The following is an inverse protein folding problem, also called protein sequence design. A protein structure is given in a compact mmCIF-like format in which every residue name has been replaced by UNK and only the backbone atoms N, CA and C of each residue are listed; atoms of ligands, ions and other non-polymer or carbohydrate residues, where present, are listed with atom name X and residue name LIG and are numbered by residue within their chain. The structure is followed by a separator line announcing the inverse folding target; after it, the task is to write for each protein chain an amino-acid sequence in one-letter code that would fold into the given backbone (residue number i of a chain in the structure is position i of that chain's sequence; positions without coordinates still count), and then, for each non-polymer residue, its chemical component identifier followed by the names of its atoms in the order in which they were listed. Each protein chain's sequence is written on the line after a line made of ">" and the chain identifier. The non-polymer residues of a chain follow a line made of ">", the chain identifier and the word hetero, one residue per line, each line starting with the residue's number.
data_IF_733184704638
#
_entry.id   IF_733184704638
#
_cell.length_a   1.000
_cell.length_b   1.000
_cell.length_c   1.000
_cell.angle_alpha   90.00
_cell.angle_beta   90.00
_cell.angle_gamma   90.00
#
_symmetry.space_group_name_H-M   'P 1'
#
loop_
_entity.id
_entity.type
_entity.pdbx_description
1 polymer ?
#
# COMPACT_ATOMS: atom_id res chain seq x y z
N UNK A 1 29.81 -29.60 -45.27
CA UNK A 1 29.09 -30.11 -46.16
C UNK A 1 27.61 -29.63 -45.52
N UNK A 2 26.66 -28.40 -46.52
CA UNK A 2 25.46 -27.86 -46.71
C UNK A 2 24.99 -27.65 -45.16
N UNK A 3 25.20 -26.16 -45.19
CA UNK A 3 23.73 -25.42 -44.72
C UNK A 3 22.60 -25.30 -45.13
N UNK A 4 21.24 -25.22 -45.31
CA UNK A 4 19.68 -24.62 -45.66
C UNK A 4 19.45 -24.45 -44.76
N UNK A 5 19.51 -22.99 -44.78
CA UNK A 5 17.85 -21.79 -44.42
C UNK A 5 17.42 -21.81 -45.37
N UNK A 6 15.89 -22.20 -44.91
CA UNK A 6 14.62 -22.07 -45.89
C UNK A 6 14.41 -20.76 -45.94
N UNK A 7 14.74 -20.48 -47.58
CA UNK A 7 14.36 -19.15 -48.04
C UNK A 7 12.22 -19.48 -48.46
N UNK A 8 11.64 -18.40 -48.16
CA UNK A 8 10.21 -18.53 -48.40
C UNK A 8 10.16 -17.17 -49.22
N UNK A 9 10.32 -17.38 -50.62
CA UNK A 9 9.47 -16.43 -51.56
C UNK A 9 8.33 -16.25 -52.45
N UNK A 10 7.16 -15.15 -51.88
CA UNK A 10 6.21 -15.40 -52.60
C UNK A 10 5.81 -13.72 -52.85
N UNK A 11 4.85 -13.75 -53.94
CA UNK A 11 5.64 -12.39 -54.84
C UNK A 11 5.02 -11.41 -54.45
N UNK A 12 5.53 -10.10 -55.39
CA UNK A 12 4.91 -8.89 -55.78
C UNK A 12 3.35 -9.17 -56.40
N UNK A 13 2.58 -8.40 -56.23
CA UNK A 13 1.54 -7.95 -57.38
C UNK A 13 0.56 -7.11 -56.47
N UNK A 14 0.38 -5.53 -56.55
CA UNK A 14 -0.73 -5.10 -56.77
C UNK A 14 -0.56 -3.54 -56.80
N UNK A 15 -0.56 -2.92 -57.77
CA UNK A 15 -0.61 -1.28 -58.39
C UNK A 15 -1.91 -1.35 -58.62
N UNK A 16 -2.29 -0.30 -58.58
CA UNK A 16 -3.88 0.49 -59.43
C UNK A 16 -4.43 1.29 -58.49
N UNK A 17 -4.70 2.59 -58.73
CA UNK A 17 -4.57 3.10 -59.71
C UNK A 17 -5.25 5.03 -59.05
N UNK A 18 -4.11 6.22 -58.98
CA UNK A 18 -4.79 7.08 -58.93
C UNK A 18 -6.00 7.87 -59.68
N UNK A 19 -7.05 7.78 -59.60
CA UNK A 19 -8.15 8.70 -60.40
C UNK A 19 -7.95 10.06 -60.18
N UNK A 20 -8.10 10.76 -60.83
CA UNK A 20 -8.04 12.38 -60.89
C UNK A 20 -9.31 12.51 -61.46
N UNK A 21 -10.40 12.95 -60.83
CA UNK A 21 -11.33 13.52 -61.34
C UNK A 21 -11.63 15.37 -60.64
N UNK A 22 -11.46 16.17 -61.60
CA UNK A 22 -11.12 17.63 -61.16
C UNK A 22 -12.77 17.61 -61.67
N UNK A 23 -13.75 18.21 -61.32
CA UNK A 23 -14.74 18.87 -61.68
C UNK A 23 -14.88 20.26 -61.39
N UNK A 24 -14.68 21.36 -62.32
CA UNK A 24 -14.82 22.63 -63.00
C UNK A 24 -16.25 23.72 -61.56
N UNK A 25 -15.99 24.33 -61.55
CA UNK A 25 -16.52 25.67 -61.26
C UNK A 25 -17.52 26.28 -62.19
N UNK A 26 -18.51 26.28 -61.75
CA UNK A 26 -19.60 27.51 -62.19
C UNK A 26 -20.77 27.42 -60.70
N UNK A 27 -20.79 28.83 -60.37
CA UNK A 27 -20.85 29.68 -60.71
C UNK A 27 -22.05 30.82 -60.58
N UNK A 28 -22.90 30.91 -59.25
CA UNK A 28 -23.81 32.20 -59.27
C UNK A 28 -25.07 31.95 -59.51
N UNK A 29 -25.98 32.26 -57.96
CA UNK A 29 -26.77 32.77 -57.77
C UNK A 29 -28.42 32.32 -57.23
N UNK A 30 -28.71 32.05 -56.68
CA UNK A 30 -29.75 32.41 -55.91
C UNK A 30 -30.00 33.00 -54.57
N UNK A 31 -30.68 33.66 -54.15
CA UNK A 31 -31.11 34.53 -52.74
C UNK A 31 -32.15 33.61 -52.33
N UNK A 32 -31.44 33.20 -50.68
CA UNK A 32 -32.57 33.18 -49.65
C UNK A 32 -31.40 33.33 -48.56
N UNK A 33 -31.63 34.52 -47.96
CA UNK A 33 -31.07 35.04 -46.65
C UNK A 33 -31.96 33.72 -45.35
N UNK A 34 -31.45 32.64 -45.26
CA UNK A 34 -32.43 32.02 -43.36
C UNK A 34 -31.48 32.19 -42.75
N UNK A 35 -31.07 33.19 -42.06
CA UNK A 35 -30.11 33.15 -40.93
C UNK A 35 -30.90 31.70 -39.89
N UNK A 36 -29.79 30.80 -39.75
CA UNK A 36 -29.76 29.94 -39.23
C UNK A 36 -28.83 30.07 -37.93
N UNK A 37 -29.76 31.24 -37.29
CA UNK A 37 -29.24 31.08 -35.65
C UNK A 37 -28.79 30.12 -35.20
N UNK A 38 -27.22 29.94 -35.31
CA UNK A 38 -27.28 28.87 -34.99
C UNK A 38 -27.35 29.13 -33.79
N UNK A 39 -27.43 27.61 -32.98
CA UNK A 39 -27.61 27.76 -31.52
C UNK A 39 -26.41 26.73 -31.54
N UNK A 40 -25.34 27.41 -31.19
CA UNK A 40 -24.08 26.76 -30.28
C UNK A 40 -24.91 26.37 -29.49
N UNK A 41 -24.93 25.04 -29.35
CA UNK A 41 -25.23 24.25 -27.41
C UNK A 41 -23.99 24.31 -27.06
N UNK A 42 -22.98 25.06 -26.63
CA UNK A 42 -22.06 25.47 -25.71
C UNK A 42 -22.20 24.32 -24.65
N UNK A 43 -22.04 22.97 -24.57
CA UNK A 43 -22.25 22.29 -23.77
C UNK A 43 -20.82 22.73 -23.27
N UNK A 44 -21.04 23.33 -21.70
CA UNK A 44 -20.38 23.31 -20.64
C UNK A 44 -20.05 22.42 -20.20
N UNK A 45 -18.86 21.49 -20.70
CA UNK A 45 -18.56 19.86 -20.16
C UNK A 45 -18.14 20.62 -18.68
N UNK A 46 -18.49 20.24 -17.94
CA UNK A 46 -18.33 20.69 -16.35
C UNK A 46 -17.44 19.18 -15.97
N UNK A 47 -16.47 19.14 -16.89
CA UNK A 47 -14.87 17.77 -15.71
C UNK A 47 -14.61 18.51 -14.64
N UNK A 48 -15.66 17.85 -14.10
CA UNK A 48 -15.13 18.36 -12.30
C UNK A 48 -14.02 17.35 -11.92
N UNK A 49 -12.89 17.78 -11.86
CA UNK A 49 -11.86 16.50 -11.60
C UNK A 49 -12.32 16.39 -10.11
N UNK A 50 -12.82 15.15 -9.55
CA UNK A 50 -13.16 14.83 -8.66
C UNK A 50 -12.11 14.11 -7.96
N UNK A 51 -11.58 14.88 -6.98
CA UNK A 51 -10.56 14.63 -6.39
C UNK A 51 -10.68 13.18 -5.23
N UNK A 52 -10.26 12.33 -5.21
CA UNK A 52 -11.10 10.98 -4.34
C UNK A 52 -9.68 10.94 -3.17
N UNK A 53 -10.17 10.90 -2.27
CA UNK A 53 -9.21 10.06 -1.41
C UNK A 53 -9.96 8.71 -0.91
N UNK A 54 -9.00 7.69 -1.07
CA UNK A 54 -9.27 6.41 -0.39
C UNK A 54 -9.35 6.25 0.95
N UNK A 55 -10.67 5.63 1.67
CA UNK A 55 -10.50 5.15 3.07
C UNK A 55 -10.54 3.89 2.89
N UNK A 56 -9.04 3.39 3.58
CA UNK A 56 -9.20 1.82 4.15
C UNK A 56 -9.85 1.53 5.06
N UNK A 57 -10.73 0.13 4.70
CA UNK A 57 -11.63 -0.04 5.84
C UNK A 57 -11.28 -1.98 5.71
N UNK A 58 -11.12 -2.26 7.37
CA UNK A 58 -11.17 -3.68 7.32
C UNK A 58 -13.07 -4.07 7.72
N UNK A 59 -13.35 -5.04 6.54
CA UNK A 59 -14.82 -5.95 6.97
C UNK A 59 -14.87 -6.89 7.78
N UNK A 60 -15.03 -7.10 9.36
CA UNK A 60 -15.00 -8.13 9.78
C UNK A 60 -15.58 -8.84 9.40
N UNK A 61 -16.90 -8.96 9.42
CA UNK A 61 -18.08 -10.44 8.52
C UNK A 61 -17.19 -11.20 7.45
N UNK A 62 -16.39 -9.84 6.79
CA UNK A 62 -16.02 -10.86 5.39
C UNK A 62 -14.70 -11.11 5.41
N UNK A 63 -13.96 -10.47 6.44
CA UNK A 63 -12.45 -10.42 6.69
C UNK A 63 -11.90 -10.13 5.34
N UNK A 64 -12.16 -8.85 4.79
CA UNK A 64 -11.84 -8.01 3.51
C UNK A 64 -10.97 -7.22 3.76
N UNK A 65 -10.20 -6.29 3.32
CA UNK A 65 -9.82 -4.93 2.67
C UNK A 65 -10.93 -4.59 2.06
N UNK A 66 -11.87 -3.10 2.26
CA UNK A 66 -12.72 -2.18 1.65
C UNK A 66 -11.91 -0.94 1.03
N UNK A 67 -11.78 -0.16 0.48
CA UNK A 67 -11.49 0.81 -0.07
C UNK A 67 -12.72 1.53 -0.88
N UNK A 68 -12.84 2.51 -0.07
CA UNK A 68 -14.17 3.77 -0.58
C UNK A 68 -13.95 4.88 -0.89
N UNK A 69 -14.43 5.62 -1.53
CA UNK A 69 -14.12 7.12 -1.36
C UNK A 69 -14.79 7.80 0.09
N UNK A 70 -13.61 8.94 0.55
CA UNK A 70 -14.13 9.89 1.34
C UNK A 70 -15.09 10.12 1.95
N UNK A 71 -16.26 10.47 1.29
CA UNK A 71 -17.58 10.88 1.36
C UNK A 71 -18.29 9.56 1.85
N UNK A 72 -17.98 8.11 1.68
CA UNK A 72 -18.46 7.29 1.77
C UNK A 72 -17.88 6.36 3.44
N UNK A 73 -16.59 6.55 3.52
CA UNK A 73 -16.04 6.12 4.23
C UNK A 73 -16.27 4.38 5.07
N UNK A 74 -15.82 4.02 6.70
CA UNK A 74 -16.15 3.14 6.34
C UNK A 74 -18.05 2.73 7.27
N UNK A 75 -18.34 1.75 6.83
CA UNK A 75 -19.54 1.12 7.77
C UNK A 75 -19.56 1.26 8.76
N UNK A 76 -20.47 1.76 9.73
CA UNK A 76 -20.66 1.60 11.45
C UNK A 76 -20.92 0.67 11.50
N UNK A 77 -20.44 -0.46 12.38
CA UNK A 77 -20.94 -2.10 13.15
C UNK A 77 -20.22 -2.73 12.24
N UNK A 78 -19.78 -2.89 10.78
CA UNK A 78 -19.51 -3.95 9.88
C UNK A 78 -17.94 -3.75 9.59
N UNK A 79 -17.52 -2.24 9.19
CA UNK A 79 -16.13 -1.82 9.63
C UNK A 79 -15.01 -1.31 10.33
N UNK A 80 -13.56 -1.74 10.47
CA UNK A 80 -12.85 -0.99 11.01
C UNK A 80 -11.96 -0.37 10.25
N UNK A 81 -11.70 1.30 10.95
CA UNK A 81 -11.17 2.00 9.70
C UNK A 81 -9.84 1.61 10.17
N UNK A 82 -8.76 1.82 8.89
CA UNK A 82 -7.53 1.43 8.97
C UNK A 82 -6.56 2.92 9.41
N UNK A 83 -7.14 3.85 8.82
CA UNK A 83 -6.70 5.03 9.73
C UNK A 83 -6.41 5.82 8.31
N UNK A 84 -5.79 6.97 7.99
CA UNK A 84 -4.94 8.28 6.97
C UNK A 84 -4.15 8.44 7.32
N UNK A 85 -3.06 8.11 8.18
CA UNK A 85 -2.08 8.90 8.56
C UNK A 85 -0.98 7.55 8.83
N UNK A 86 0.58 7.35 9.49
CA UNK A 86 0.81 7.11 10.76
C UNK A 86 0.75 6.98 11.13
N UNK A 87 0.54 6.00 12.71
CA UNK A 87 0.23 6.04 14.55
C UNK A 87 1.31 6.39 14.80
N UNK A 88 1.36 7.38 15.32
CA UNK A 88 2.27 7.79 16.38
C UNK A 88 1.84 7.50 17.88
N UNK A 89 2.66 7.70 18.29
CA UNK A 89 2.37 7.89 20.58
C UNK A 89 1.79 8.78 20.46
N UNK A 90 0.59 8.04 21.76
CA UNK A 90 -0.37 9.23 22.47
C UNK A 90 0.47 10.26 23.49
N UNK A 91 -0.19 10.81 24.31
CA UNK A 91 0.03 11.78 25.48
C UNK A 91 -0.26 11.11 26.71
N UNK A 92 -0.25 9.39 26.75
CA UNK A 92 -0.64 8.50 27.55
C UNK A 92 -0.35 6.86 27.22
N UNK A 93 0.53 6.80 28.21
CA UNK A 93 1.30 4.85 28.00
C UNK A 93 -0.73 3.93 28.03
N UNK A 94 -0.34 3.37 26.91
CA UNK A 94 -1.60 2.63 27.08
C UNK A 94 -1.63 1.14 27.85
N UNK A 95 -2.43 0.11 27.53
CA UNK A 95 -2.37 -0.55 28.96
C UNK A 95 -2.27 -2.10 27.58
N UNK A 96 -2.72 -1.77 26.23
CA UNK A 96 -2.64 -2.59 25.54
C UNK A 96 -2.73 -2.40 23.61
N UNK A 97 -2.13 -3.12 23.10
CA UNK A 97 -1.95 -2.85 21.68
C UNK A 97 -2.92 -1.83 20.87
N UNK A 98 -2.61 -0.74 20.24
CA UNK A 98 -3.12 0.23 19.64
C UNK A 98 -4.22 -0.23 18.88
N UNK A 99 -5.31 -0.33 18.83
CA UNK A 99 -6.68 -1.29 18.11
C UNK A 99 -6.65 -1.06 16.43
N UNK A 100 -6.07 0.06 16.20
CA UNK A 100 -5.98 0.84 14.58
C UNK A 100 -4.82 -0.29 14.33
N UNK A 101 -3.44 -0.37 14.83
CA UNK A 101 -2.51 -1.26 14.43
C UNK A 101 -3.17 -2.52 14.15
N UNK A 102 -3.79 -3.08 15.93
CA UNK A 102 -4.71 -4.59 15.31
C UNK A 102 -5.34 -4.39 14.28
N UNK A 103 -6.08 -3.61 14.33
CA UNK A 103 -7.26 -3.63 12.63
C UNK A 103 -6.29 -3.63 11.09
N UNK A 104 -5.03 -2.97 11.10
CA UNK A 104 -4.31 -3.17 10.10
C UNK A 104 -3.58 -4.21 9.97
N UNK A 105 -3.24 -5.06 10.93
CA UNK A 105 -2.73 -6.38 10.69
C UNK A 105 -3.64 -7.99 10.73
N UNK A 106 -4.80 -7.66 11.16
CA UNK A 106 -5.96 -8.10 10.78
C UNK A 106 -6.78 -8.39 9.49
N UNK A 107 -6.11 -7.05 8.77
CA UNK A 107 -6.62 -6.83 7.55
C UNK A 107 -5.79 -7.42 6.70
N UNK A 108 -4.63 -7.39 7.17
CA UNK A 108 -3.02 -7.65 6.55
C UNK A 108 -3.28 -9.74 6.19
N UNK A 109 -3.61 -9.83 7.83
CA UNK A 109 -3.75 -11.64 7.97
C UNK A 109 -5.08 -12.29 7.18
N UNK A 110 -6.01 -11.42 7.06
CA UNK A 110 -7.19 -11.78 6.24
C UNK A 110 -6.91 -11.94 4.39
N UNK A 111 -6.17 -11.01 3.74
CA UNK A 111 -5.22 -10.88 2.61
C UNK A 111 -4.36 -12.09 2.11
N UNK A 112 -3.69 -12.39 3.38
CA UNK A 112 -2.66 -13.67 3.57
C UNK A 112 -2.89 -14.82 3.31
N UNK A 113 -3.70 -14.65 4.23
CA UNK A 113 -4.90 -16.05 4.40
C UNK A 113 -5.35 -17.28 3.23
N UNK A 114 -5.91 -15.59 2.19
CA UNK A 114 -6.27 -15.88 0.85
C UNK A 114 -5.70 -16.82 0.02
N UNK A 115 -4.61 -16.33 0.11
CA UNK A 115 -3.75 -17.10 -0.91
C UNK A 115 -2.28 -18.31 0.07
N UNK A 116 -3.53 -18.69 1.14
CA UNK A 116 -2.29 -19.87 2.46
C UNK A 116 -1.72 -19.61 2.89
N UNK A 117 -1.15 -18.19 3.24
CA UNK A 117 -0.18 -17.50 4.25
C UNK A 117 -0.89 -17.32 5.06
N UNK A 118 -0.20 -18.46 6.20
CA UNK A 118 0.06 -18.43 7.86
C UNK A 118 0.53 -16.95 8.64
N UNK A 119 -0.34 -15.95 9.22
CA UNK A 119 0.58 -15.00 9.94
C UNK A 119 -0.16 -15.18 11.65
N UNK A 120 1.37 -14.32 12.52
CA UNK A 120 0.65 -14.79 13.78
C UNK A 120 1.17 -13.80 14.42
N UNK A 121 0.70 -12.89 15.38
CA UNK A 121 1.46 -11.81 16.00
C UNK A 121 2.22 -12.58 17.42
N UNK A 122 3.50 -12.74 17.03
CA UNK A 122 4.29 -13.55 18.65
C UNK A 122 4.50 -12.50 19.64
N UNK A 123 4.57 -11.31 19.29
CA UNK A 123 4.78 -10.11 20.11
C UNK A 123 4.10 -8.64 19.77
N UNK A 124 3.20 -8.16 20.48
CA UNK A 124 2.41 -7.05 20.28
C UNK A 124 3.23 -6.01 21.86
N UNK A 125 1.69 -5.34 22.17
CA UNK A 125 1.75 -4.63 23.68
C UNK A 125 3.05 -5.11 24.49
N UNK A 126 3.65 -4.68 25.27
CA UNK A 126 4.47 -5.07 25.93
C UNK A 126 4.61 -4.06 27.65
N UNK A 127 4.47 -4.55 28.85
CA UNK A 127 4.77 -3.49 29.45
C UNK A 127 5.96 -2.49 29.33
N UNK A 128 6.14 -1.44 30.30
CA UNK A 128 7.15 -1.01 30.37
C UNK A 128 8.55 -1.92 31.26
N UNK A 129 7.92 -2.50 32.20
CA UNK A 129 8.70 -3.20 32.89
C UNK A 129 8.81 -4.55 32.25
N UNK A 130 8.18 -4.81 31.68
CA UNK A 130 8.55 -6.06 30.39
C UNK A 130 9.41 -5.99 29.64
N UNK A 131 9.56 -4.67 28.81
CA UNK A 131 10.78 -3.99 27.87
C UNK A 131 11.65 -3.82 28.78
N UNK A 132 11.56 -3.35 30.12
CA UNK A 132 13.35 -2.96 30.68
C UNK A 132 13.48 -4.48 31.27
N UNK A 133 12.74 -5.72 31.55
CA UNK A 133 13.39 -6.70 31.72
C UNK A 133 14.42 -7.36 30.76
N UNK A 134 13.83 -7.08 29.23
CA UNK A 134 14.17 -8.10 28.04
C UNK A 134 15.16 -6.82 27.52
N UNK A 135 15.55 -6.09 27.54
CA UNK A 135 16.63 -4.78 27.48
C UNK A 135 17.59 -5.21 28.72
N UNK A 136 17.67 -5.45 30.11
CA UNK A 136 18.35 -5.71 31.31
C UNK A 136 19.06 -7.35 30.78
N UNK A 137 17.92 -7.85 30.25
CA UNK A 137 18.75 -9.59 29.51
C UNK A 137 19.36 -9.37 28.47
N UNK A 138 19.20 -8.39 27.37
CA UNK A 138 19.83 -8.34 26.18
C UNK A 138 21.11 -7.78 26.93
N UNK A 139 21.69 -6.93 27.83
CA UNK A 139 22.43 -6.37 27.88
C UNK A 139 23.54 -7.54 28.64
N UNK A 140 22.80 -8.54 29.63
CA UNK A 140 23.50 -9.81 29.92
C UNK A 140 24.46 -10.47 28.65
N UNK A 141 23.55 -10.39 27.74
CA UNK A 141 23.77 -11.12 26.87
C UNK A 141 24.92 -10.62 25.45
N UNK A 142 24.71 -9.40 25.05
CA UNK A 142 25.36 -9.08 24.38
C UNK A 142 26.50 -8.10 25.16
N UNK A 143 26.82 -8.16 26.32
CA UNK A 143 27.64 -7.88 27.13
C UNK A 143 27.77 -6.20 27.64
N UNK A 144 27.04 -5.48 26.86
CA UNK A 144 27.22 -4.05 26.80
C UNK A 144 25.78 -3.12 26.06
N UNK A 145 25.13 -2.50 26.81
CA UNK A 145 24.26 -1.66 26.17
C UNK A 145 23.97 -1.16 25.31
N UNK A 146 25.01 -1.11 24.15
CA UNK A 146 25.34 -0.67 22.70
C UNK A 146 25.39 -1.55 22.03
N UNK A 147 25.92 -3.07 22.01
CA UNK A 147 25.60 -3.98 21.69
C UNK A 147 24.09 -4.69 22.05
N UNK A 148 23.46 -4.56 22.96
CA UNK A 148 22.24 -5.04 23.07
C UNK A 148 20.98 -4.13 22.44
N UNK A 149 21.57 -2.55 22.24
CA UNK A 149 20.22 -1.60 21.39
C UNK A 149 20.05 -2.47 19.80
N UNK A 150 20.77 -2.64 19.79
CA UNK A 150 20.52 -3.41 18.07
C UNK A 150 19.84 -4.40 18.11
N UNK A 151 18.93 -5.29 19.29
CA UNK A 151 17.90 -5.98 19.01
C UNK A 151 17.11 -5.87 19.85
N UNK A 152 17.33 -4.87 21.28
CA UNK A 152 16.32 -4.87 22.03
C UNK A 152 16.69 -3.46 22.27
N UNK A 153 15.45 -2.25 22.39
CA UNK A 153 15.39 -1.44 22.72
C UNK A 153 15.01 -1.28 24.82
N UNK A 154 15.90 -0.29 25.07
CA UNK A 154 15.27 0.37 26.40
C UNK A 154 13.98 0.89 26.02
N UNK A 155 12.34 1.00 27.13
CA UNK A 155 11.13 0.79 27.25
C UNK A 155 11.26 2.17 26.63
N UNK A 156 11.81 3.32 27.21
CA UNK A 156 11.37 5.08 26.35
C UNK A 156 11.54 4.89 24.98
N UNK A 157 12.34 3.54 24.23
CA UNK A 157 12.54 3.98 22.73
C UNK A 157 11.78 2.54 21.96
N UNK A 158 11.95 2.06 23.02
CA UNK A 158 10.61 0.50 22.32
C UNK A 158 9.37 1.56 21.86
N UNK A 159 8.73 0.44 20.96
CA UNK A 159 7.52 1.05 20.50
C UNK A 159 6.20 -0.06 21.04
N UNK A 160 6.96 -1.02 21.20
CA UNK A 160 6.14 -2.01 22.07
C UNK A 160 5.35 -1.76 22.98
N UNK A 161 5.73 -0.95 23.83
CA UNK A 161 4.80 -0.43 25.30
C UNK A 161 4.40 0.71 24.73
N UNK A 162 4.00 1.29 23.50
CA UNK A 162 2.91 2.43 22.94
C UNK A 162 1.92 1.45 22.60
N UNK A 163 2.31 0.19 22.11
CA UNK A 163 1.04 -0.83 21.24
C UNK A 163 1.17 -0.42 20.05
N UNK A 164 2.59 0.20 19.08
CA UNK A 164 2.85 0.53 17.84
C UNK A 164 4.09 -0.26 17.17
N UNK A 165 3.94 -1.63 17.59
CA UNK A 165 4.63 -2.39 17.54
C UNK A 165 4.41 -4.35 17.38
N UNK A 166 5.05 -4.76 16.19
CA UNK A 166 4.25 -5.94 15.68
C UNK A 166 5.56 -7.04 14.81
N UNK A 167 5.79 -8.24 16.36
CA UNK A 167 6.65 -8.78 15.87
C UNK A 167 6.06 -10.49 15.68
N UNK A 168 5.91 -10.73 14.07
CA UNK A 168 4.94 -11.16 12.96
C UNK A 168 5.58 -12.85 13.15
N UNK A 169 5.57 -13.69 13.13
CA UNK A 169 6.04 -14.65 12.86
C UNK A 169 7.38 -15.15 13.49
N UNK A 170 7.97 -14.31 14.12
CA UNK A 170 9.28 -14.58 15.13
C UNK A 170 9.70 -16.14 15.48
N UNK A 171 8.70 -16.64 15.88
CA UNK A 171 8.50 -18.07 16.46
C UNK A 171 8.29 -18.84 14.89
N UNK A 172 7.90 -18.79 14.30
CA UNK A 172 7.61 -19.49 12.92
C UNK A 172 7.95 -19.47 11.65
N UNK A 173 7.03 -20.06 10.87
CA UNK A 173 7.90 -19.83 9.43
C UNK A 173 7.70 -18.34 8.93
N UNK A 174 9.09 -18.25 8.10
CA UNK A 174 8.77 -16.69 7.60
C UNK A 174 8.29 -16.23 7.15
N UNK A 175 7.24 -17.20 6.16
CA UNK A 175 5.95 -17.08 4.95
C UNK A 175 5.51 -15.62 5.36
N UNK A 176 5.14 -15.55 6.46
CA UNK A 176 3.92 -14.32 6.61
C UNK A 176 4.70 -13.48 7.30
N UNK A 177 5.92 -13.00 7.76
CA UNK A 177 6.20 -11.81 7.69
C UNK A 177 6.76 -11.87 6.45
N UNK A 178 7.57 -11.80 5.71
CA UNK A 178 8.38 -12.35 4.07
C UNK A 178 7.16 -10.99 3.65
N UNK A 179 5.87 -12.23 3.26
CA UNK A 179 4.73 -11.66 2.63
C UNK A 179 4.11 -10.25 2.98
N UNK A 180 3.93 -9.54 4.76
CA UNK A 180 3.84 -8.62 5.42
C UNK A 180 4.53 -7.52 5.00
N UNK A 181 6.14 -7.86 4.56
CA UNK A 181 7.31 -6.95 4.35
C UNK A 181 7.05 -6.66 2.15
N UNK A 182 6.92 -7.49 1.85
CA UNK A 182 6.32 -7.05 0.22
C UNK A 182 4.71 -6.37 0.36
N UNK A 183 3.95 -6.63 1.44
CA UNK A 183 1.90 -5.98 1.26
C UNK A 183 1.70 -4.96 1.94
N UNK A 184 2.40 -5.27 3.50
CA UNK A 184 2.01 -4.37 4.51
C UNK A 184 1.78 -2.69 4.29
N UNK A 185 2.62 -2.13 3.19
CA UNK A 185 2.07 -0.57 3.08
C UNK A 185 0.54 -0.75 2.56
N UNK A 186 0.03 -1.55 2.32
CA UNK A 186 -1.03 -1.52 1.61
C UNK A 186 -2.03 -1.44 2.82
N UNK A 187 -2.03 -2.21 3.88
CA UNK A 187 -2.56 -1.55 5.29
C UNK A 187 -1.73 -0.90 6.12
N UNK A 188 -0.61 -0.10 5.81
CA UNK A 188 -0.04 0.90 6.43
C UNK A 188 1.29 0.44 7.56
N UNK A 189 1.47 -0.66 7.39
CA UNK A 189 2.40 -1.45 8.04
C UNK A 189 3.81 -1.85 7.10
N UNK A 190 4.58 -1.90 8.21
CA UNK A 190 6.13 -1.37 7.90
C UNK A 190 7.22 -2.07 8.59
N UNK A 191 7.88 -3.20 7.73
CA UNK A 191 9.07 -3.69 8.20
C UNK A 191 10.35 -2.42 9.08
N UNK A 192 11.00 -2.34 9.56
CA UNK A 192 11.23 -1.24 10.17
C UNK A 192 12.67 -1.21 10.49
N UNK A 193 14.01 -2.80 10.49
CA UNK A 193 14.63 -3.08 10.83
C UNK A 193 15.42 -4.17 9.84
N UNK A 194 16.15 -3.86 9.18
CA UNK A 194 17.08 -5.03 8.15
C UNK A 194 17.86 -6.64 9.48
N UNK A 195 18.21 -6.56 10.53
CA UNK A 195 18.30 -7.50 11.19
C UNK A 195 16.96 -8.09 11.91
N UNK A 196 16.01 -7.20 11.90
CA UNK A 196 14.69 -8.22 12.30
C UNK A 196 13.63 -8.44 11.35
N UNK A 197 13.55 -9.59 10.84
CA UNK A 197 12.91 -9.59 9.89
C UNK A 197 10.89 -9.70 10.11
N UNK A 198 11.32 -9.74 11.35
CA UNK A 198 9.72 -10.13 12.34
C UNK A 198 8.82 -8.99 12.28
N UNK A 199 9.85 -7.73 12.39
CA UNK A 199 9.43 -6.53 13.62
C UNK A 199 9.00 -5.70 12.12
N UNK A 200 7.34 -4.86 12.87
CA UNK A 200 6.94 -4.21 12.03
C UNK A 200 6.22 -3.07 12.52
N UNK A 201 6.07 -1.77 12.08
CA UNK A 201 5.31 -0.49 12.76
C UNK A 201 4.26 -0.51 11.55
N UNK A 202 3.30 0.90 12.08
CA UNK A 202 2.27 1.43 11.79
C UNK A 202 2.99 3.08 11.08
N UNK A 203 4.08 2.99 9.94
CA UNK A 203 5.01 3.74 10.03
C UNK A 203 4.18 4.47 8.62
N UNK A 204 3.02 4.14 7.98
CA UNK A 204 2.65 5.07 6.55
C UNK A 204 0.94 4.86 7.02
N UNK A 205 0.42 6.57 6.56
CA UNK A 205 -1.30 5.68 5.78
C UNK A 205 -1.46 4.58 5.07
N UNK A 206 -2.68 3.12 4.83
CA UNK A 206 -2.32 2.11 3.61
C UNK A 206 -2.46 2.96 2.67
N UNK A 207 -2.11 1.96 1.69
CA UNK A 207 -1.23 2.29 0.55
C UNK A 207 -0.66 3.42 0.68
N UNK A 208 0.41 3.51 1.73
CA UNK A 208 1.51 5.07 1.34
C UNK A 208 2.70 3.92 1.45
N UNK A 209 3.63 4.52 1.09
CA UNK A 209 5.06 4.20 1.10
C UNK A 209 6.12 3.82 2.47
N UNK A 210 6.14 2.55 2.63
CA UNK A 210 7.67 2.44 4.01
C UNK A 210 8.68 3.29 3.68
N UNK A 211 9.31 3.67 4.63
CA UNK A 211 10.69 4.22 4.71
C UNK A 211 11.50 3.60 4.73
N UNK A 212 12.83 3.48 3.80
CA UNK A 212 13.97 2.91 3.88
C UNK A 212 14.16 1.91 5.45
N UNK A 213 14.43 0.51 5.24
CA UNK A 213 14.83 -0.13 6.64
C UNK A 213 16.19 0.28 7.21
N UNK A 214 16.41 0.22 8.85
CA UNK A 214 17.52 1.01 9.37
C UNK A 214 18.08 -0.40 9.45
N UNK A 215 19.55 -0.53 9.43
CA UNK A 215 20.72 -1.46 9.60
C UNK A 215 19.52 -1.90 10.64
N UNK A 216 19.64 -1.60 12.00
CA UNK A 216 19.55 -2.25 13.10
C UNK A 216 18.61 -1.41 14.37
N UNK A 217 18.21 -1.82 15.62
CA UNK A 217 17.24 -1.58 16.24
C UNK A 217 18.29 -0.02 17.25
N UNK A 218 19.50 0.00 16.79
CA UNK A 218 20.44 1.06 17.71
C UNK A 218 20.70 2.86 16.76
N UNK A 219 19.46 2.36 15.38
CA UNK A 219 19.61 3.71 14.76
C UNK A 219 18.56 4.61 15.31
N UNK A 220 17.51 3.95 16.23
CA UNK A 220 16.69 5.02 16.92
C UNK A 220 17.26 5.79 17.64
N UNK A 221 16.46 7.43 16.83
CA UNK A 221 17.04 8.40 17.32
C UNK A 221 16.15 9.45 18.77
#
# INVERSE_FOLDING_TARGET
>A
MFLRVKKWTFPACYSFSMFFVAVLLMGAASLFGLAADAITHKENKIVQEIKFHPVYCFNKPTEKLIIRPDFIGCVIGEDEPLGESEIVEGTERPTDINPQVLARFHSAQAAAKEIGIEMSIDSGFRTTETQNYLYQRAIKEHKTAEEAKKWVLPSDLSRHPWGLALDVNLHHEKSGASWLEANGATFGLCRVYENEWWHFEPLTAPGGICPPLEPDASQVK
#
